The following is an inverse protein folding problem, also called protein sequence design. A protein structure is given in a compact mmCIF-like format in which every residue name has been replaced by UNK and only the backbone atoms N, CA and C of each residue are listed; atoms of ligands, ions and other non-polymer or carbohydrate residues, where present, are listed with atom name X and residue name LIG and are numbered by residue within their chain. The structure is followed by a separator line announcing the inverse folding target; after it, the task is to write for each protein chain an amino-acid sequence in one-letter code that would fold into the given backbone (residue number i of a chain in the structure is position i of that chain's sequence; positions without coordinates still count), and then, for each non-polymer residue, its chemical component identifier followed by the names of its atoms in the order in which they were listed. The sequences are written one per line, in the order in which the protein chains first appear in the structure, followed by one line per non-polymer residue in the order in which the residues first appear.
data_IF_814938355383
#
_entry.id   IF_814938355383
#
_cell.length_a   1.000
_cell.length_b   1.000
_cell.length_c   1.000
_cell.angle_alpha   90.00
_cell.angle_beta   90.00
_cell.angle_gamma   90.00
#
_symmetry.space_group_name_H-M   'P 1'
#
loop_
_entity.id
_entity.type
_entity.pdbx_description
1 polymer ?
#
# COMPACT_ATOMS: atom_id res chain seq x y z
N UNK A 1 12.99 17.76 8.66
CA UNK A 1 12.78 16.45 7.68
C UNK A 1 10.94 16.61 7.91
N UNK A 2 10.11 17.01 6.83
CA UNK A 2 8.66 16.78 6.83
C UNK A 2 8.21 16.28 5.32
N UNK A 3 9.36 16.38 3.92
CA UNK A 3 8.80 16.34 3.22
C UNK A 3 8.58 14.94 2.19
N UNK A 4 9.33 13.49 3.21
CA UNK A 4 9.07 12.10 3.08
C UNK A 4 8.30 11.55 3.49
N UNK A 5 7.15 12.15 4.50
CA UNK A 5 6.18 11.69 5.02
C UNK A 5 4.86 12.31 4.49
N UNK A 6 5.10 12.58 3.64
CA UNK A 6 3.67 13.70 2.96
C UNK A 6 2.49 12.63 2.43
N UNK A 7 1.49 12.36 2.89
CA UNK A 7 0.48 11.38 2.68
C UNK A 7 0.61 11.11 0.89
N UNK A 8 0.80 12.43 0.18
CA UNK A 8 0.55 12.31 -1.39
C UNK A 8 2.11 11.53 -2.20
N UNK A 9 3.06 11.61 -1.28
CA UNK A 9 4.46 11.17 -1.52
C UNK A 9 4.16 9.34 -1.34
N UNK A 10 3.65 9.44 0.16
CA UNK A 10 3.64 7.90 0.90
C UNK A 10 2.25 6.52 -0.39
N UNK A 11 1.71 7.56 -0.91
CA UNK A 11 0.58 7.06 -1.99
C UNK A 11 0.93 7.07 -2.91
N UNK A 12 2.41 7.92 -3.62
CA UNK A 12 3.05 7.41 -4.63
C UNK A 12 4.08 6.31 -4.66
N UNK A 13 4.39 6.15 -3.42
CA UNK A 13 5.51 4.82 -3.57
C UNK A 13 5.26 3.56 -3.54
N UNK A 14 3.37 3.67 -2.69
CA UNK A 14 2.65 2.68 -2.49
C UNK A 14 2.20 1.83 -4.06
N UNK A 15 1.90 2.91 -4.70
CA UNK A 15 1.82 2.94 -5.96
C UNK A 15 2.78 2.32 -6.96
N UNK A 16 3.72 2.91 -6.57
CA UNK A 16 4.93 1.86 -7.30
C UNK A 16 5.34 1.15 -7.09
N UNK A 17 4.97 0.71 -5.85
CA UNK A 17 5.51 -0.78 -4.99
C UNK A 17 4.44 -1.94 -5.69
N UNK A 18 3.24 -1.48 -5.67
CA UNK A 18 2.01 -2.36 -6.11
C UNK A 18 2.12 -3.14 -7.78
N UNK A 19 2.90 -1.68 -8.78
CA UNK A 19 3.37 -1.92 -9.93
C UNK A 19 4.33 -3.25 -10.19
N UNK A 20 5.56 -2.61 -9.68
CA UNK A 20 6.88 -3.44 -9.91
C UNK A 20 6.67 -4.61 -9.46
N UNK A 21 5.90 -5.17 -8.25
CA UNK A 21 6.03 -6.35 -8.16
C UNK A 21 4.84 -7.09 -8.16
N UNK A 22 3.66 -6.78 -9.20
CA UNK A 22 2.56 -7.06 -9.73
C UNK A 22 1.48 -7.75 -8.50
N UNK A 23 1.50 -7.07 -7.55
CA UNK A 23 0.68 -7.27 -6.35
C UNK A 23 -1.06 -7.19 -6.55
N UNK A 24 -1.74 -6.87 -7.83
CA UNK A 24 -2.56 -6.45 -8.22
C UNK A 24 -2.51 -7.22 -9.99
N UNK A 25 -3.85 -7.65 -10.58
CA UNK A 25 -4.06 -8.13 -11.66
C UNK A 25 -3.55 -6.81 -12.53
N UNK A 26 -3.27 -7.19 -13.99
CA UNK A 26 -2.56 -5.97 -14.58
C UNK A 26 -3.72 -5.25 -15.50
N UNK A 27 -5.21 -5.53 -15.43
CA UNK A 27 -6.65 -5.63 -15.92
C UNK A 27 -7.14 -4.38 -14.65
N UNK A 28 -6.43 -4.91 -13.45
CA UNK A 28 -7.20 -3.59 -12.51
C UNK A 28 -7.03 -2.01 -12.68
N UNK A 29 -8.03 -1.15 -12.16
CA UNK A 29 -7.80 -0.19 -12.29
C UNK A 29 -7.87 -0.17 -10.68
N UNK A 30 -7.54 1.75 -10.59
CA UNK A 30 -7.91 2.62 -9.18
C UNK A 30 -8.60 3.02 -8.43
N UNK A 31 -9.36 2.54 -7.24
CA UNK A 31 -10.48 3.20 -6.65
C UNK A 31 -10.06 3.89 -5.64
N UNK A 32 -10.79 5.25 -5.87
CA UNK A 32 -9.97 6.39 -4.88
C UNK A 32 -11.01 6.86 -3.57
N UNK A 33 -12.36 6.82 -4.16
CA UNK A 33 -13.34 6.83 -2.94
C UNK A 33 -13.68 5.63 -2.33
N UNK A 34 -13.37 5.92 -1.44
CA UNK A 34 -13.96 4.51 -0.09
C UNK A 34 -15.25 4.31 -0.28
N UNK A 35 -16.40 5.11 -0.45
CA UNK A 35 -17.68 4.94 -0.44
C UNK A 35 -18.11 4.05 -1.56
N UNK A 36 -17.27 3.77 -2.87
CA UNK A 36 -17.05 3.26 -4.05
C UNK A 36 -16.65 1.51 -3.50
N UNK A 37 -16.00 1.71 -2.20
CA UNK A 37 -15.37 0.42 -1.80
C UNK A 37 -17.07 -0.61 -1.17
N UNK A 38 -16.27 -2.19 -1.25
CA UNK A 38 -17.84 -3.04 -0.34
C UNK A 38 -17.39 -2.58 0.89
N UNK A 39 -18.53 -3.09 1.68
CA UNK A 39 -18.28 -2.19 2.92
C UNK A 39 -17.69 -2.64 4.10
N UNK A 40 -17.15 -4.21 3.60
CA UNK A 40 -15.75 -4.59 4.75
C UNK A 40 -14.59 -4.27 4.63
N UNK A 41 -14.15 -3.57 3.10
CA UNK A 41 -13.25 -2.77 2.91
C UNK A 41 -13.28 -1.42 3.59
N UNK A 42 -14.21 -0.28 3.38
CA UNK A 42 -14.73 0.84 3.72
C UNK A 42 -14.13 0.60 5.57
N UNK A 43 -14.47 -0.38 6.08
CA UNK A 43 -14.31 -0.49 7.28
C UNK A 43 -12.80 -0.27 7.46
N UNK A 44 -11.73 -1.15 7.03
CA UNK A 44 -9.83 -1.57 6.58
C UNK A 44 -9.77 0.42 6.38
N UNK A 45 -9.93 0.22 5.43
CA UNK A 45 -9.52 1.91 4.88
C UNK A 45 -9.92 3.28 5.95
N UNK A 46 -10.88 3.04 6.65
CA UNK A 46 -11.35 3.98 7.81
C UNK A 46 -9.91 4.09 9.41
N UNK A 47 -9.71 2.59 9.55
CA UNK A 47 -8.79 1.85 10.46
C UNK A 47 -7.67 2.18 10.14
N UNK A 48 -7.48 1.97 8.45
CA UNK A 48 -5.93 2.52 8.46
C UNK A 48 -6.10 4.24 8.24
N UNK A 49 -6.68 5.06 7.77
CA UNK A 49 -6.40 6.20 7.80
C UNK A 49 -6.65 6.81 9.71
N UNK A 50 -7.36 6.08 10.36
CA UNK A 50 -7.08 6.37 11.87
C UNK A 50 -5.96 6.30 12.01
N UNK A 51 -4.78 4.91 12.09
CA UNK A 51 -3.51 4.84 11.87
C UNK A 51 -2.69 5.66 11.09
N UNK A 52 -3.02 6.49 10.19
CA UNK A 52 -2.23 7.55 9.70
C UNK A 52 -1.41 6.95 8.12
N UNK A 53 -2.20 5.87 7.93
CA UNK A 53 -1.64 4.95 7.15
C UNK A 53 -2.45 5.66 5.77
N UNK A 54 -1.62 5.59 4.55
CA UNK A 54 -2.33 6.00 3.04
C UNK A 54 -2.71 4.26 2.58
N UNK A 55 -3.72 4.27 1.76
CA UNK A 55 -4.73 3.18 0.91
C UNK A 55 -4.22 3.40 -0.30
N UNK A 56 -4.26 2.28 -1.14
CA UNK A 56 -4.74 2.49 -2.46
C UNK A 56 -5.65 0.79 -2.64
N UNK A 57 -6.93 0.97 -3.15
CA UNK A 57 -7.70 -0.28 -3.91
C UNK A 57 -7.61 -0.42 -5.22
N UNK A 58 -7.34 -2.04 -5.42
CA UNK A 58 -7.57 -2.23 -6.84
C UNK A 58 -8.31 -3.16 -7.06
N UNK A 59 -9.31 -3.05 -8.02
CA UNK A 59 -10.61 -3.74 -8.75
C UNK A 59 -10.37 -4.30 -10.54
N UNK A 60 -10.73 -5.51 -10.48
CA UNK A 60 -10.46 -5.94 -11.53
C UNK A 60 -12.22 -6.62 -12.11
N UNK A 61 -12.43 -6.54 -13.48
CA UNK A 61 -13.43 -6.87 -14.18
C UNK A 61 -14.25 -8.54 -13.29
N UNK A 62 -13.45 -9.06 -12.74
CA UNK A 62 -13.50 -10.55 -12.21
C UNK A 62 -13.68 -9.92 -10.88
N UNK A 63 -14.21 -9.19 -10.51
CA UNK A 63 -14.64 -8.76 -9.17
C UNK A 63 -13.78 -9.06 -7.79
N UNK A 64 -12.33 -9.25 -8.14
CA UNK A 64 -11.43 -9.38 -7.31
C UNK A 64 -10.84 -7.68 -6.95
N UNK A 65 -11.30 -8.00 -5.70
CA UNK A 65 -10.68 -6.39 -4.86
C UNK A 65 -9.76 -7.09 -3.67
N UNK A 66 -8.19 -6.02 -4.18
CA UNK A 66 -7.49 -5.83 -3.03
C UNK A 66 -7.22 -4.72 -2.54
N UNK A 67 -7.09 -4.19 -1.60
CA UNK A 67 -6.58 -3.37 -0.37
C UNK A 67 -5.29 -3.45 -0.09
N UNK A 68 -4.95 -2.39 -0.33
CA UNK A 68 -3.50 -2.08 0.22
C UNK A 68 -3.23 -0.54 0.99
N UNK A 69 -2.41 -1.12 2.21
CA UNK A 69 -2.31 -0.08 3.35
C UNK A 69 -0.97 -0.16 3.50
N UNK A 70 -0.72 1.29 3.56
CA UNK A 70 1.01 1.44 3.67
C UNK A 70 1.20 2.76 4.68
N UNK A 71 2.25 2.65 5.56
CA UNK A 71 3.01 3.32 6.04
C UNK A 71 4.75 3.87 5.72
N UNK A 72 5.06 4.65 6.39
CA UNK A 72 6.80 4.47 5.90
C UNK A 72 7.31 4.58 7.00
N UNK A 73 7.98 3.34 7.21
CA UNK A 73 9.08 3.58 8.36
C UNK A 73 10.46 4.51 8.59
N UNK A 74 10.48 5.38 9.35
CA UNK A 74 11.46 6.18 9.49
C UNK A 74 13.12 5.64 9.50
N UNK A 75 12.35 4.58 10.97
CA UNK A 75 13.86 4.21 11.82
C UNK A 75 14.63 3.44 10.51
N UNK A 76 13.60 2.52 9.67
CA UNK A 76 14.16 1.29 8.72
C UNK A 76 14.53 2.33 7.58
N UNK A 77 13.77 3.36 7.24
CA UNK A 77 14.52 4.55 5.80
C UNK A 77 15.68 4.57 6.45
N UNK A 78 16.00 5.09 7.76
CA UNK A 78 17.48 5.63 7.72
C UNK A 78 18.47 4.52 7.94
N UNK A 79 18.23 3.58 8.08
CA UNK A 79 19.55 2.34 8.30
C UNK A 79 19.71 2.00 7.15
N UNK A 80 18.67 1.81 6.13
CA UNK A 80 18.85 1.76 4.64
C UNK A 80 19.14 2.69 3.54
N UNK A 81 19.17 4.08 4.13
CA UNK A 81 19.15 5.27 3.59
C UNK A 81 18.49 5.17 2.51
N UNK A 82 17.03 4.46 2.40
CA UNK A 82 16.18 4.23 1.05
C UNK A 82 14.80 4.75 1.95
N UNK A 83 13.97 4.79 1.13
CA UNK A 83 12.27 4.51 1.56
C UNK A 83 12.35 2.92 2.10
N UNK A 84 11.49 3.01 3.09
CA UNK A 84 11.27 1.41 3.85
C UNK A 84 8.91 1.46 3.66
N UNK A 85 8.32 1.30 3.40
CA UNK A 85 7.42 0.93 3.26
C UNK A 85 6.85 -0.29 4.01
N UNK A 86 6.00 -0.17 5.08
CA UNK A 86 4.97 -1.49 5.70
C UNK A 86 3.86 -1.44 5.02
N UNK A 87 3.20 -2.65 4.36
CA UNK A 87 2.39 -2.72 3.81
C UNK A 87 1.78 -3.90 3.90
N UNK A 88 0.39 -3.72 4.12
CA UNK A 88 -0.48 -4.48 4.54
C UNK A 88 -1.72 -4.71 3.59
N UNK A 89 -2.03 -5.88 2.94
CA UNK A 89 -2.86 -6.48 1.64
C UNK A 89 -3.96 -7.05 1.89
N UNK A 90 -5.36 -6.25 2.18
CA UNK A 90 -6.56 -7.29 2.45
C UNK A 90 -7.48 -7.93 1.32
N UNK A 91 -8.04 -9.04 1.11
CA UNK A 91 -8.66 -9.55 0.48
C UNK A 91 -10.23 -8.75 0.10
N UNK A 92 -11.02 -8.93 -0.46
CA UNK A 92 -12.45 -8.16 -1.02
C UNK A 92 -13.04 -8.74 0.59
N UNK A 93 -13.22 -9.60 1.34
CA UNK A 93 -13.82 -9.44 2.54
C UNK A 93 -13.12 -8.19 3.41
N UNK A 94 -12.39 -7.58 3.73
CA UNK A 94 -11.10 -7.06 4.29
C UNK A 94 -10.60 -7.70 5.39
N UNK A 95 -10.34 -9.11 5.02
CA UNK A 95 -9.57 -9.49 6.09
C UNK A 95 -8.25 -9.55 5.45
N UNK A 96 -7.32 -9.54 6.25
CA UNK A 96 -5.86 -9.02 6.25
C UNK A 96 -4.97 -10.63 5.49
N UNK A 97 -4.10 -10.28 4.72
CA UNK A 97 -3.67 -11.45 3.69
C UNK A 97 -2.33 -12.08 3.69
N UNK A 98 -1.92 -10.22 3.96
CA UNK A 98 -0.33 -10.61 3.83
C UNK A 98 0.12 -9.26 4.67
N UNK A 99 1.38 -8.99 4.84
CA UNK A 99 2.06 -7.98 5.49
C UNK A 99 3.46 -7.95 5.19
N UNK A 100 4.08 -7.16 5.61
CA UNK A 100 5.43 -7.15 4.87
C UNK A 100 6.19 -5.39 4.77
N UNK A 101 7.12 -5.51 5.24
CA UNK A 101 8.69 -4.28 4.78
C UNK A 101 8.89 -4.70 3.62
N UNK A 102 8.89 -3.28 2.80
CA UNK A 102 9.50 -3.51 1.61
C UNK A 102 10.47 -1.97 0.87
N UNK A 103 11.73 -2.09 0.36
CA UNK A 103 12.32 -1.18 0.17
C UNK A 103 12.71 -1.18 -1.01
N UNK A 104 12.68 0.57 -1.45
CA UNK A 104 12.44 1.15 -2.80
C UNK A 104 14.27 0.77 -2.79
N UNK A 105 15.12 0.57 -3.81
CA UNK A 105 16.10 0.61 -4.46
C UNK A 105 16.33 2.32 -5.39
N UNK A 106 17.45 2.68 -5.58
CA UNK A 106 17.67 3.93 -6.05
C UNK A 106 17.03 3.38 -7.61
N UNK A 107 17.16 2.85 -8.07
CA UNK A 107 16.38 2.33 -9.72
C UNK A 107 15.24 2.23 -9.54
N UNK A 108 13.85 2.06 -8.41
CA UNK A 108 12.85 2.54 -8.20
C UNK A 108 12.55 0.43 -8.20
N UNK A 109 13.35 -0.06 -8.02
CA UNK A 109 12.88 -1.75 -7.85
C UNK A 109 12.66 -1.90 -6.17
N UNK A 110 12.05 -2.46 -6.06
CA UNK A 110 11.19 -3.03 -5.18
C UNK A 110 11.34 -4.29 -4.12
N UNK A 111 12.39 -4.09 -2.74
CA UNK A 111 12.57 -5.82 -2.59
C UNK A 111 11.84 -6.22 -1.37
N UNK A 112 11.05 -7.00 -0.68
CA UNK A 112 10.91 -7.59 0.53
C UNK A 112 12.07 -8.05 1.43
N UNK A 113 12.14 -7.03 2.77
CA UNK A 113 13.28 -7.01 3.79
C UNK A 113 12.70 -8.36 3.86
N UNK A 114 13.77 -9.10 4.38
CA UNK A 114 13.56 -10.06 5.37
C UNK A 114 13.06 -9.66 6.64
N UNK A 115 12.45 -10.92 7.57
CA UNK A 115 11.87 -10.25 9.11
C UNK A 115 12.78 -10.82 9.93
#
# INVERSE_FOLDING_TARGET
MRAIQAPARVERLLDGLISDRQLSPKDSYQIRDPAALPSPLQKAVAEASQQGRVWVCRASSYKTWLLFTAEMSLPLSRERGAPVLLLNRYDAKGELKDTGSWVSDPHGKWRRLAD
#
